data_IF_018389631947
#
_entry.id   IF_018389631947
#
_cell.length_a   1.000
_cell.length_b   1.000
_cell.length_c   1.000
_cell.angle_alpha   90.00
_cell.angle_beta   90.00
_cell.angle_gamma   90.00
#
_symmetry.space_group_name_H-M   'P 1'
#
loop_
_entity.id
_entity.type
_entity.pdbx_description
1 polymer ?
#
# COMPACT_ATOMS: atom_id res chain seq x y z
N UNK A 1 -11.79 -7.32 4.32
CA UNK A 1 -11.48 -7.73 2.23
C UNK A 1 -10.05 -6.32 2.50
N UNK A 2 -9.29 -6.80 2.51
CA UNK A 2 -7.60 -5.95 2.19
C UNK A 2 -8.23 -5.44 0.62
N UNK A 3 -8.40 -3.97 1.32
CA UNK A 3 -8.70 -3.03 -0.41
C UNK A 3 -7.31 -2.79 -0.91
N UNK A 4 -6.67 -3.25 -2.54
CA UNK A 4 -5.79 -2.97 -2.96
C UNK A 4 -5.93 -1.32 -3.47
N UNK A 5 -4.46 -0.36 -2.87
CA UNK A 5 -4.62 1.02 -2.95
C UNK A 5 -3.69 0.99 -3.84
N UNK A 6 -3.28 0.51 -4.87
CA UNK A 6 -2.11 0.94 -5.77
C UNK A 6 -2.15 2.08 -6.21
N UNK A 7 -3.27 3.02 -6.58
CA UNK A 7 -2.87 4.30 -7.13
C UNK A 7 -2.48 5.70 -5.56
N UNK A 8 -2.92 4.91 -4.66
CA UNK A 8 -2.42 5.80 -3.37
C UNK A 8 -0.70 5.42 -3.18
N UNK A 9 -0.52 4.22 -3.60
CA UNK A 9 0.97 4.28 -3.14
C UNK A 9 1.81 4.60 -4.05
N UNK A 10 1.53 4.77 -5.37
CA UNK A 10 2.23 5.31 -6.78
C UNK A 10 2.37 6.90 -5.95
N UNK A 11 0.97 7.64 -5.31
CA UNK A 11 0.85 8.69 -5.52
C UNK A 11 1.77 9.14 -4.42
N UNK A 12 1.59 8.10 -3.08
CA UNK A 12 2.78 8.45 -1.87
C UNK A 12 4.38 8.52 -2.48
N UNK A 13 4.51 7.71 -3.49
CA UNK A 13 5.40 7.28 -3.86
C UNK A 13 6.30 8.12 -4.82
N UNK A 14 5.38 9.58 -5.11
CA UNK A 14 5.85 10.40 -6.34
C UNK A 14 5.72 9.67 -7.37
N UNK A 15 5.52 8.62 -7.81
CA UNK A 15 5.25 7.73 -8.95
C UNK A 15 4.25 8.14 -9.81
N UNK A 16 4.91 8.35 -11.50
CA UNK A 16 3.82 8.51 -12.36
C UNK A 16 3.58 6.80 -12.68
N UNK A 17 2.27 6.64 -13.47
CA UNK A 17 1.92 5.49 -14.13
C UNK A 17 2.61 4.87 -15.54
N UNK A 18 3.08 5.97 -15.49
CA UNK A 18 4.50 6.03 -16.88
C UNK A 18 5.29 5.15 -16.46
N UNK A 19 6.06 5.79 -15.18
CA UNK A 19 7.33 5.33 -15.15
C UNK A 19 7.25 4.10 -14.45
N UNK A 20 6.29 3.73 -14.01
CA UNK A 20 6.04 2.38 -13.00
C UNK A 20 5.28 1.47 -14.43
N UNK A 21 4.63 1.34 -15.56
CA UNK A 21 4.65 0.53 -16.80
C UNK A 21 5.96 1.08 -17.40
N UNK A 22 6.54 1.71 -17.70
CA UNK A 22 8.43 2.28 -18.23
C UNK A 22 9.42 1.11 -17.84
N UNK A 23 9.33 1.07 -16.25
CA UNK A 23 10.26 0.12 -15.67
C UNK A 23 9.78 -1.10 -15.65
N UNK A 24 8.50 -1.59 -15.49
CA UNK A 24 7.82 -3.05 -15.74
C UNK A 24 8.56 -3.79 -17.28
N UNK A 25 8.57 -2.58 -18.26
CA UNK A 25 8.55 -3.17 -19.57
C UNK A 25 7.33 -3.51 -20.39
N UNK A 26 5.88 -2.60 -19.31
CA UNK A 26 4.82 -2.48 -20.50
C UNK A 26 3.69 -1.66 -20.66
N UNK A 27 2.64 -1.99 -21.52
CA UNK A 27 2.22 -0.42 -22.15
C UNK A 27 1.19 0.37 -20.47
N UNK A 28 1.20 1.30 -20.44
CA UNK A 28 0.58 2.06 -19.73
C UNK A 28 -1.40 1.59 -19.45
N UNK A 29 -1.76 0.57 -20.50
CA UNK A 29 -2.91 0.16 -20.79
C UNK A 29 -3.07 -1.14 -19.97
N UNK A 30 -1.85 -1.86 -20.16
CA UNK A 30 -1.75 -3.27 -19.53
C UNK A 30 -1.53 -2.91 -17.89
N UNK A 31 -0.97 -1.89 -17.68
CA UNK A 31 -1.16 -1.43 -16.18
C UNK A 31 -2.35 -1.28 -15.30
N UNK A 32 -2.98 -0.03 -16.42
CA UNK A 32 -4.35 0.44 -15.77
C UNK A 32 -5.26 -0.81 -15.71
N UNK A 33 -5.65 -1.95 -16.55
CA UNK A 33 -6.01 -2.86 -16.63
C UNK A 33 -5.19 -3.67 -15.18
N UNK A 34 -4.32 -3.91 -14.67
CA UNK A 34 -4.03 -3.96 -13.48
C UNK A 34 -4.03 -3.84 -12.25
N UNK A 35 -4.32 -2.44 -11.97
CA UNK A 35 -4.03 -1.53 -11.06
C UNK A 35 -6.26 -1.12 -10.81
N UNK A 36 -6.80 -1.80 -12.10
CA UNK A 36 -8.45 -1.37 -11.87
C UNK A 36 -8.58 -3.27 -11.81
N UNK A 37 -8.16 -4.10 -11.85
CA UNK A 37 -8.34 -5.27 -11.92
C UNK A 37 -8.09 -6.04 -10.85
N UNK A 38 -7.85 -7.73 -10.61
CA UNK A 38 -7.53 -8.30 -9.72
C UNK A 38 -5.64 -8.78 -10.43
N UNK A 39 -4.86 -8.42 -10.06
CA UNK A 39 -3.22 -8.90 -10.67
C UNK A 39 -3.05 -10.34 -9.79
N UNK A 40 -2.25 -10.92 -10.27
CA UNK A 40 -1.65 -11.50 -9.67
C UNK A 40 -0.44 -11.54 -8.67
N UNK A 41 -0.01 -12.27 -8.02
CA UNK A 41 0.61 -12.19 -6.92
C UNK A 41 1.92 -11.54 -7.18
N UNK A 42 2.62 -12.47 -8.39
CA UNK A 42 4.16 -11.60 -9.33
C UNK A 42 3.73 -10.32 -9.77
N UNK A 43 2.70 -9.91 -10.35
CA UNK A 43 2.15 -8.61 -10.86
C UNK A 43 2.46 -7.75 -9.90
N UNK A 44 1.68 -7.97 -8.65
CA UNK A 44 1.84 -7.33 -7.52
C UNK A 44 3.62 -6.94 -7.06
N UNK A 45 4.51 -7.35 -7.12
CA UNK A 45 5.68 -7.52 -6.63
C UNK A 45 6.41 -6.92 -7.34
N UNK A 46 6.12 -7.22 -8.38
CA UNK A 46 6.35 -6.43 -9.73
C UNK A 46 6.30 -5.00 -9.69
N UNK A 47 4.97 -4.37 -9.28
CA UNK A 47 4.43 -2.96 -8.96
C UNK A 47 5.29 -2.30 -7.86
N UNK A 48 5.37 -3.16 -6.85
CA UNK A 48 5.49 -2.69 -5.74
C UNK A 48 7.33 -2.44 -6.01
N UNK A 49 7.96 -3.25 -6.39
CA UNK A 49 9.34 -3.17 -6.87
C UNK A 49 9.60 -1.83 -7.90
N UNK A 50 8.87 -1.61 -8.90
CA UNK A 50 9.34 -0.27 -9.60
C UNK A 50 8.69 0.78 -8.89
N UNK A 51 8.07 0.75 -7.84
CA UNK A 51 6.88 1.89 -7.50
C UNK A 51 8.70 2.17 -6.04
N UNK A 52 9.74 1.02 -5.76
CA UNK A 52 10.24 0.96 -4.96
C UNK A 52 9.41 1.19 -3.70
N UNK A 53 8.89 0.68 -3.55
CA UNK A 53 7.86 0.39 -1.93
C UNK A 53 8.00 -1.21 -1.70
N UNK A 54 7.71 -1.28 -0.23
CA UNK A 54 7.46 -2.64 -0.17
C UNK A 54 5.80 -3.41 -0.35
N UNK A 55 5.31 -4.63 -1.03
CA UNK A 55 4.28 -4.96 -1.32
C UNK A 55 3.17 -4.78 -0.69
N UNK A 56 3.40 -4.30 0.87
CA UNK A 56 2.42 -4.22 1.87
C UNK A 56 1.90 -2.97 1.99
N UNK A 57 2.76 -2.20 1.15
CA UNK A 57 1.56 -0.46 1.02
C UNK A 57 1.11 -0.62 -0.52
N UNK A 58 0.83 -1.55 -1.01
CA UNK A 58 -0.18 -1.65 -2.24
C UNK A 58 -1.23 -2.06 -1.71
N UNK A 59 -1.59 -2.52 -0.08
CA UNK A 59 -2.74 -2.89 0.63
C UNK A 59 -3.19 -1.55 1.45
N UNK A 60 -4.47 -1.98 1.59
CA UNK A 60 -4.70 -1.09 2.96
C UNK A 60 -4.44 -1.49 4.01
N UNK A 61 -3.55 -1.02 5.01
CA UNK A 61 -3.00 -0.84 6.32
C UNK A 61 -4.07 -0.60 6.63
N UNK A 62 -4.32 -1.98 7.89
CA UNK A 62 -5.74 -1.32 8.92
C UNK A 62 -5.35 -0.11 9.49
N UNK A 63 -6.72 0.34 9.68
CA UNK A 63 -6.86 1.55 10.54
C UNK A 63 -6.04 1.31 12.00
N UNK A 64 -4.86 1.81 12.04
CA UNK A 64 -4.05 1.11 13.69
C UNK A 64 -4.68 2.73 14.11
N UNK A 65 -6.00 2.31 14.96
CA UNK A 65 -6.72 3.35 15.84
C UNK A 65 -5.96 3.03 17.10
N UNK A 66 -5.16 4.23 17.05
CA UNK A 66 -4.29 4.63 18.27
C UNK A 66 -2.94 3.26 18.55
N UNK A 67 -2.34 3.50 18.78
CA UNK A 67 -1.01 2.72 19.61
C UNK A 67 -1.85 2.40 20.97
N UNK A 68 -2.47 1.31 20.68
CA UNK A 68 -2.92 0.53 22.25
C UNK A 68 -2.08 -0.04 22.87
N UNK A 69 -1.70 0.94 23.70
CA UNK A 69 -0.79 1.31 24.73
C UNK A 69 -1.31 0.49 25.66
N UNK A 70 -2.09 -0.90 26.03
CA UNK A 70 -2.34 -1.70 26.99
C UNK A 70 -1.84 -1.34 28.39
N UNK A 71 -2.60 -1.48 29.31
CA UNK A 71 -1.17 -1.23 30.53
C UNK A 71 -1.07 -3.08 30.87
N UNK A 72 0.65 -3.15 30.92
CA UNK A 72 0.73 -4.50 31.40
C UNK A 72 0.50 -4.65 32.63
N UNK A 73 0.09 -4.53 33.46
CA UNK A 73 -0.10 -4.28 34.93
C UNK A 73 -1.71 -4.95 34.88
N UNK A 74 -2.72 -4.15 34.00
CA UNK A 74 -3.76 -3.83 34.80
C UNK A 74 -4.93 -4.53 32.98
N UNK A 75 -4.46 -4.15 32.00
CA UNK A 75 -5.47 -4.42 30.77
C UNK A 75 -5.88 -3.41 30.27
N UNK A 76 -6.00 -2.37 30.79
CA UNK A 76 -6.52 -1.41 30.55
C UNK A 76 -5.66 -0.62 29.46
N UNK A 77 -6.76 0.13 28.37
CA UNK A 77 -5.86 0.70 27.01
C UNK A 77 -5.86 2.46 27.15
N UNK A 78 -4.61 2.92 26.68
CA UNK A 78 -3.81 4.13 27.71
C UNK A 78 -4.05 5.03 26.51
N UNK A 79 -5.22 6.10 26.93
CA UNK A 79 -5.10 6.87 25.61
C UNK A 79 -4.63 8.37 25.90
N UNK A 80 -3.57 8.33 24.98
CA UNK A 80 -2.89 10.21 24.98
C UNK A 80 -3.43 10.85 24.30
N UNK A 81 -3.78 11.79 24.90
CA UNK A 81 -3.94 13.11 24.29
C UNK A 81 -2.79 14.04 24.12
N UNK A 82 -2.11 14.50 22.64
CA UNK A 82 -1.20 15.03 22.12
C UNK A 82 -1.85 16.44 22.32
N UNK A 83 -1.37 17.62 23.26
CA UNK A 83 -1.95 19.05 22.90
C UNK A 83 -0.82 20.01 22.15
#
# INVERSE_FOLDING_TARGET
MDRLMIKEAMKRNGTSVNEVADKMGISRVTLSTHINGNPSTEILLRIADAIGCPVTELFEQPKKDGLSLTCPNCGTEIHIKVE
#
